data_IF_661290108860
#
_entry.id   IF_661290108860
#
_cell.length_a   1.000
_cell.length_b   1.000
_cell.length_c   1.000
_cell.angle_alpha   90.00
_cell.angle_beta   90.00
_cell.angle_gamma   90.00
#
_symmetry.space_group_name_H-M   'P 1'
#
loop_
_entity.id
_entity.type
_entity.pdbx_description
1 polymer ?
#
# COMPACT_ATOMS: atom_id res chain seq x y z
N UNK A 1 -7.90 -2.60 23.85
CA UNK A 1 -8.87 -1.67 22.40
C UNK A 1 -7.98 -2.50 21.25
N UNK A 2 -8.60 -2.48 20.21
CA UNK A 2 -8.16 -3.10 18.83
C UNK A 2 -7.89 -2.26 17.97
N UNK A 3 -6.91 -2.16 16.87
CA UNK A 3 -7.39 -1.24 16.05
C UNK A 3 -6.89 -1.98 14.68
N UNK A 4 -7.82 -1.48 13.54
CA UNK A 4 -7.46 -2.33 12.21
C UNK A 4 -7.91 -1.11 11.35
N UNK A 5 -7.26 -1.78 10.17
CA UNK A 5 -7.40 -0.96 8.54
C UNK A 5 -7.47 -1.75 7.65
N UNK A 6 -8.15 -1.05 6.57
CA UNK A 6 -8.15 -1.37 5.48
C UNK A 6 -6.85 -2.14 4.34
N UNK A 7 -5.96 -0.67 5.10
CA UNK A 7 -5.02 -0.34 4.15
C UNK A 7 -3.13 -0.54 5.67
N UNK A 8 -2.21 -1.08 5.10
CA UNK A 8 -0.83 -0.76 5.50
C UNK A 8 -1.04 0.58 6.12
N UNK A 9 -0.89 1.84 5.00
CA UNK A 9 -1.00 3.48 5.67
C UNK A 9 -2.01 3.31 6.31
N UNK A 10 -3.22 3.21 6.37
CA UNK A 10 -3.76 4.00 7.53
C UNK A 10 -3.84 2.64 8.65
N UNK A 11 -3.63 1.79 8.85
CA UNK A 11 -3.16 0.68 9.76
C UNK A 11 -2.18 1.27 11.01
N UNK A 12 -0.94 1.61 10.29
CA UNK A 12 0.35 2.62 10.40
C UNK A 12 -0.32 3.65 11.36
N UNK A 13 -1.08 4.47 11.01
CA UNK A 13 -1.37 6.17 11.29
C UNK A 13 -1.99 5.63 12.61
N UNK A 14 -2.89 4.84 12.82
CA UNK A 14 -3.56 4.48 14.17
C UNK A 14 -2.85 3.46 15.06
N UNK A 15 -1.60 3.64 14.91
CA UNK A 15 -0.62 2.08 15.66
C UNK A 15 -1.38 0.56 15.50
N UNK A 16 -2.30 0.52 14.89
CA UNK A 16 -2.97 -0.89 14.74
C UNK A 16 -2.29 -1.83 13.40
N UNK A 17 -3.31 -2.95 12.84
CA UNK A 17 -2.66 -3.89 11.26
C UNK A 17 -3.63 -3.82 10.75
N UNK A 18 -3.67 -4.57 9.84
CA UNK A 18 -5.05 -4.39 8.36
C UNK A 18 -5.96 -5.62 8.82
N UNK A 19 -6.75 -5.60 8.32
CA UNK A 19 -7.83 -6.39 8.85
C UNK A 19 -7.81 -7.63 8.11
N UNK A 20 -7.36 -7.27 6.82
CA UNK A 20 -6.21 -8.96 6.27
C UNK A 20 -4.91 -9.69 7.15
N UNK A 21 -4.56 -9.04 7.14
CA UNK A 21 -2.91 -9.50 8.23
C UNK A 21 -4.07 -9.69 9.50
N UNK A 22 -4.85 -9.36 10.15
CA UNK A 22 -5.62 -9.70 11.78
C UNK A 22 -6.32 -11.26 11.27
N UNK A 23 -7.00 -11.45 10.48
CA UNK A 23 -7.71 -12.38 9.44
C UNK A 23 -6.57 -14.02 9.07
N UNK A 24 -5.37 -13.16 9.12
CA UNK A 24 -4.32 -14.76 8.28
C UNK A 24 -4.17 -14.45 6.94
N UNK A 25 -4.97 -13.96 6.13
CA UNK A 25 -5.04 -13.70 4.72
C UNK A 25 -4.07 -12.64 3.93
N UNK A 26 -3.32 -12.96 4.74
CA UNK A 26 -1.88 -12.45 3.85
C UNK A 26 -1.68 -12.97 2.60
N UNK A 27 -1.61 -12.26 1.31
CA UNK A 27 -0.91 -12.86 0.24
C UNK A 27 0.20 -13.86 0.18
N UNK A 28 1.40 -13.55 0.77
CA UNK A 28 2.46 -13.69 0.75
C UNK A 28 3.21 -15.27 1.46
N UNK A 29 2.44 -15.75 2.20
CA UNK A 29 2.49 -16.66 3.07
C UNK A 29 2.59 -17.58 2.46
N UNK A 30 3.59 -18.77 2.12
CA UNK A 30 3.22 -20.15 1.27
C UNK A 30 2.33 -21.22 2.47
N UNK A 31 1.80 -20.62 3.52
CA UNK A 31 0.33 -21.39 3.68
C UNK A 31 -0.22 -19.76 4.98
N UNK A 32 -0.97 -19.72 4.09
CA UNK A 32 -2.13 -18.63 4.97
C UNK A 32 -2.87 -19.33 6.17
N UNK A 33 -2.21 -18.52 7.19
CA UNK A 33 -2.90 -18.97 8.93
C UNK A 33 -3.66 -18.50 8.91
N UNK A 34 -5.32 -19.15 8.09
CA UNK A 34 -6.21 -18.97 8.00
C UNK A 34 -6.75 -18.87 9.81
N UNK A 35 -7.04 -17.86 10.32
CA UNK A 35 -8.14 -18.35 11.39
C UNK A 35 -9.23 -18.46 11.53
N UNK A 36 -9.63 -19.68 12.39
CA UNK A 36 -10.59 -20.61 12.40
C UNK A 36 -11.28 -20.58 13.49
N UNK A 37 -12.61 -20.30 13.85
CA UNK A 37 -13.39 -20.64 14.88
C UNK A 37 -12.80 -21.41 15.92
N UNK A 38 -12.63 -21.09 16.94
CA UNK A 38 -11.95 -22.03 17.97
C UNK A 38 -10.52 -22.23 18.17
N UNK A 39 -9.78 -21.20 17.45
CA UNK A 39 -8.50 -20.89 17.78
C UNK A 39 -7.93 -20.29 19.49
N UNK A 40 -7.32 -21.51 20.09
CA UNK A 40 -7.24 -20.82 21.74
C UNK A 40 -6.55 -19.71 22.00
N UNK A 41 -5.54 -19.92 20.63
CA UNK A 41 -4.80 -18.37 20.93
C UNK A 41 -5.25 -17.06 20.88
N UNK A 42 -6.35 -16.68 19.79
CA UNK A 42 -7.29 -15.91 19.47
C UNK A 42 -8.27 -15.95 20.74
N UNK A 43 -8.79 -16.83 21.15
CA UNK A 43 -9.81 -16.62 22.20
C UNK A 43 -9.17 -15.56 23.53
N UNK A 44 -7.45 -16.12 23.93
CA UNK A 44 -6.90 -16.04 24.75
C UNK A 44 -6.46 -14.29 24.32
N UNK A 45 -6.08 -14.01 23.26
CA UNK A 45 -6.14 -12.52 22.47
C UNK A 45 -7.36 -11.36 23.31
N UNK A 46 -8.49 -12.02 22.37
CA UNK A 46 -9.48 -11.36 23.00
C UNK A 46 -9.96 -11.59 23.49
N UNK A 47 -9.95 -12.57 25.01
CA UNK A 47 -10.70 -12.62 26.34
C UNK A 47 -10.68 -10.73 26.82
N UNK A 48 -9.48 -10.27 27.12
CA UNK A 48 -9.17 -8.30 27.08
C UNK A 48 -10.35 -7.79 26.32
N UNK A 49 -10.25 -7.81 25.13
CA UNK A 49 -10.81 -6.93 24.19
C UNK A 49 -12.47 -6.71 24.41
N UNK A 50 -12.24 -5.24 24.74
CA UNK A 50 -13.53 -4.85 24.74
C UNK A 50 -14.09 -3.46 23.59
N UNK A 51 -12.90 -3.30 23.10
CA UNK A 51 -13.06 -2.29 22.00
C UNK A 51 -12.56 -2.64 20.78
N UNK A 52 -13.11 -2.46 19.66
CA UNK A 52 -12.71 -2.05 17.99
C UNK A 52 -12.59 -1.19 17.62
N UNK A 53 -12.24 -0.43 16.88
CA UNK A 53 -11.59 0.66 16.17
C UNK A 53 -11.71 -0.22 14.65
N UNK A 54 -12.18 0.40 13.50
CA UNK A 54 -11.99 0.26 12.69
C UNK A 54 -11.92 1.55 11.96
N UNK A 55 -10.88 2.12 11.35
CA UNK A 55 -10.80 3.26 10.36
C UNK A 55 -10.88 2.74 8.53
N UNK A 56 -11.03 3.92 7.97
CA UNK A 56 -11.26 4.10 6.54
C UNK A 56 -12.07 2.95 6.59
N UNK A 57 -13.23 3.15 7.40
CA UNK A 57 -14.51 1.69 6.83
C UNK A 57 -15.14 2.23 5.34
N UNK A 58 -15.08 3.12 4.84
CA UNK A 58 -15.48 3.42 3.54
C UNK A 58 -14.84 2.14 2.51
N UNK A 59 -13.73 1.61 2.65
CA UNK A 59 -12.97 1.02 1.81
C UNK A 59 -13.29 -0.82 2.32
N UNK A 60 -14.10 -0.89 3.56
CA UNK A 60 -14.20 -2.10 4.24
C UNK A 60 -15.40 -2.48 3.73
N UNK A 61 -15.45 -3.83 2.60
CA UNK A 61 -16.48 -4.61 1.89
C UNK A 61 -17.02 -5.23 3.35
N UNK A 62 -18.62 -5.71 2.94
CA UNK A 62 -19.68 -6.59 3.36
C UNK A 62 -18.91 -7.91 3.94
N UNK A 63 -18.33 -8.48 3.14
CA UNK A 63 -17.81 -9.96 3.18
C UNK A 63 -16.41 -9.56 4.04
N UNK A 64 -15.50 -9.00 3.74
CA UNK A 64 -14.39 -8.67 4.97
C UNK A 64 -14.93 -8.65 6.19
N UNK A 65 -16.13 -7.88 6.34
CA UNK A 65 -16.53 -7.43 7.63
C UNK A 65 -17.64 -8.47 8.05
N UNK A 66 -18.30 -9.27 7.59
CA UNK A 66 -18.97 -11.01 8.12
C UNK A 66 -17.91 -11.27 8.56
N UNK A 67 -16.88 -11.61 7.35
CA UNK A 67 -15.24 -12.34 8.45
C UNK A 67 -14.89 -12.34 9.80
N UNK A 68 -14.96 -10.85 9.58
CA UNK A 68 -14.21 -10.46 10.89
C UNK A 68 -15.27 -10.25 12.29
N UNK A 69 -16.70 -10.29 11.67
CA UNK A 69 -17.67 -11.00 12.68
C UNK A 69 -17.63 -12.01 13.36
N UNK A 70 -17.43 -13.21 12.32
CA UNK A 70 -17.27 -14.40 12.42
C UNK A 70 -16.36 -14.93 13.85
N UNK A 71 -15.30 -14.44 13.53
CA UNK A 71 -14.04 -14.68 14.28
C UNK A 71 -13.99 -13.93 15.34
N UNK A 72 -14.55 -13.01 15.62
CA UNK A 72 -14.67 -12.19 16.91
C UNK A 72 -15.46 -13.13 17.61
N UNK A 73 -16.96 -13.36 17.34
CA UNK A 73 -17.79 -14.29 18.03
C UNK A 73 -17.05 -15.06 18.23
N UNK A 74 -16.38 -15.98 17.49
CA UNK A 74 -15.46 -16.94 17.63
C UNK A 74 -14.78 -17.10 19.19
N UNK A 75 -13.76 -16.61 18.68
CA UNK A 75 -13.33 -15.59 19.97
C UNK A 75 -13.87 -15.14 21.06
N UNK A 76 -14.83 -14.83 21.32
CA UNK A 76 -15.94 -14.02 22.12
C UNK A 76 -16.79 -15.29 22.44
N UNK A 77 -16.76 -16.59 22.08
CA UNK A 77 -17.70 -17.37 22.59
C UNK A 77 -19.53 -17.27 22.39
N UNK A 78 -19.41 -16.12 21.34
CA UNK A 78 -20.99 -15.30 21.44
C UNK A 78 -21.50 -16.18 19.97
N UNK A 79 -22.61 -15.87 20.22
CA UNK A 79 -23.68 -16.20 19.09
C UNK A 79 -23.60 -15.24 17.89
N UNK A 80 -23.69 -15.57 16.56
CA UNK A 80 -23.40 -15.00 15.20
C UNK A 80 -24.39 -13.64 15.16
N UNK A 81 -25.48 -13.72 15.89
CA UNK A 81 -26.32 -12.90 15.88
C UNK A 81 -26.31 -11.63 17.15
N UNK A 82 -24.77 -11.91 17.40
CA UNK A 82 -24.89 -10.74 18.38
C UNK A 82 -23.64 -10.25 17.72
N UNK A 83 -23.23 -8.84 17.17
CA UNK A 83 -22.38 -8.49 16.40
C UNK A 83 -21.09 -8.20 16.90
N UNK A 84 -20.15 -8.49 16.52
CA UNK A 84 -18.48 -9.12 16.81
C UNK A 84 -19.26 -9.13 18.49
N UNK A 85 -19.47 -10.34 18.51
CA UNK A 85 -19.71 -10.80 19.55
C UNK A 85 -20.00 -10.12 21.13
N UNK A 86 -20.52 -8.87 20.93
CA UNK A 86 -21.01 -7.88 21.91
C UNK A 86 -19.71 -7.10 22.31
N UNK A 87 -18.44 -6.78 21.96
CA UNK A 87 -17.99 -5.76 21.97
C UNK A 87 -18.29 -4.57 21.47
N UNK A 88 -17.67 -3.22 22.08
CA UNK A 88 -17.77 -1.90 21.61
C UNK A 88 -16.93 -1.72 19.90
N UNK A 89 -17.67 -1.55 18.80
CA UNK A 89 -17.45 -1.42 17.95
C UNK A 89 -17.30 0.11 17.50
N UNK A 90 -16.71 0.65 17.14
CA UNK A 90 -16.18 1.96 16.54
C UNK A 90 -15.73 2.26 14.66
N UNK A 91 -16.53 2.24 13.78
CA UNK A 91 -16.33 2.77 12.91
C UNK A 91 -15.49 4.37 12.28
N UNK A 92 -14.91 4.62 11.38
CA UNK A 92 -14.33 5.75 11.43
C UNK A 92 -13.67 5.85 10.04
N UNK A 93 -14.19 6.95 9.24
CA UNK A 93 -13.86 7.00 7.71
C UNK A 93 -14.89 8.18 6.97
N UNK A 94 -14.78 8.52 5.74
CA UNK A 94 -15.67 9.13 4.69
C UNK A 94 -15.91 8.48 3.30
N UNK A 95 -17.94 7.39 3.69
CA UNK A 95 -17.94 7.02 2.59
C UNK A 95 -18.38 7.88 0.83
N UNK A 96 -17.66 9.20 1.00
CA UNK A 96 -17.54 9.74 0.04
C UNK A 96 -16.18 10.03 -0.96
N UNK A 97 -15.46 8.67 -0.27
CA UNK A 97 -14.03 8.91 -0.91
C UNK A 97 -13.79 7.68 -1.57
N UNK A 98 -12.66 6.51 -1.06
CA UNK A 98 -13.06 5.44 -1.90
C UNK A 98 -14.18 4.15 -1.44
N UNK A 99 -14.50 3.63 -2.31
CA UNK A 99 -15.79 2.42 -2.10
C UNK A 99 -14.29 1.17 -1.91
N UNK A 100 -14.94 -0.05 -1.56
CA UNK A 100 -14.69 -1.07 -1.28
C UNK A 100 -14.31 -1.83 -2.71
N UNK A 101 -13.31 -2.54 -2.93
CA UNK A 101 -12.63 -3.13 -4.41
C UNK A 101 -13.49 -4.39 -4.54
N UNK A 102 -14.36 -4.69 -5.81
CA UNK A 102 -15.25 -5.97 -5.53
C UNK A 102 -16.15 -6.05 -4.89
N UNK A 103 -16.27 -5.37 -3.60
CA UNK A 103 -17.23 -5.80 -2.28
C UNK A 103 -18.19 -4.61 -2.14
N UNK A 104 -19.20 -5.20 -1.61
CA UNK A 104 -20.25 -3.98 -1.60
C UNK A 104 -19.71 -3.04 0.29
N UNK A 105 -20.39 -1.67 -0.30
CA UNK A 105 -20.05 -0.78 1.53
C UNK A 105 -20.97 -1.73 2.26
N UNK A 106 -20.75 -0.67 3.30
CA UNK A 106 -21.83 -1.11 4.44
C UNK A 106 -22.77 -0.03 4.50
N UNK A 107 -22.56 1.20 4.06
CA UNK A 107 -23.70 1.93 3.26
C UNK A 107 -23.54 2.67 1.85
N UNK A 108 -24.17 1.77 1.06
CA UNK A 108 -24.14 2.19 -0.25
C UNK A 108 -24.99 3.57 -0.88
N UNK A 109 -25.98 4.04 -0.07
CA UNK A 109 -26.68 5.15 -0.12
C UNK A 109 -25.94 6.39 0.38
N UNK A 110 -24.84 5.95 0.65
CA UNK A 110 -24.55 7.78 1.78
C UNK A 110 -24.93 8.80 1.43
N UNK A 111 -25.67 9.65 1.73
CA UNK A 111 -26.06 10.45 1.84
C UNK A 111 -25.53 12.06 2.73
N UNK A 112 -25.09 13.05 2.22
CA UNK A 112 -24.06 13.84 2.94
C UNK A 112 -25.32 14.57 3.98
N UNK A 113 -27.07 14.44 3.87
CA UNK A 113 -27.51 15.39 4.56
C UNK A 113 -27.51 14.99 5.67
N UNK A 114 -26.80 14.34 6.39
CA UNK A 114 -26.93 13.83 7.83
C UNK A 114 -25.60 14.00 8.67
N UNK A 115 -25.06 15.11 8.38
CA UNK A 115 -23.60 15.52 9.04
C UNK A 115 -23.53 17.10 10.05
N UNK A 116 -23.25 16.60 11.03
CA UNK A 116 -22.48 17.39 11.76
C UNK A 116 -21.09 18.44 11.26
N UNK A 117 -21.29 19.87 11.12
CA UNK A 117 -20.09 20.43 10.37
C UNK A 117 -18.83 19.95 11.03
N UNK A 118 -17.95 19.25 10.74
CA UNK A 118 -16.32 19.01 11.58
C UNK A 118 -15.76 19.88 10.61
N UNK A 119 -14.75 20.53 11.67
CA UNK A 119 -13.67 21.78 11.35
C UNK A 119 -12.44 21.08 10.42
N UNK A 120 -12.36 20.94 9.52
CA UNK A 120 -11.39 20.48 8.62
C UNK A 120 -9.89 21.17 9.12
N UNK A 121 -9.29 20.69 9.91
CA UNK A 121 -7.97 20.97 10.39
C UNK A 121 -6.78 21.01 9.83
N UNK A 122 -7.03 19.89 8.46
CA UNK A 122 -5.47 20.08 7.70
C UNK A 122 -4.95 21.10 6.98
N UNK A 123 -5.98 22.07 6.99
CA UNK A 123 -5.49 23.83 6.12
C UNK A 123 -6.20 24.82 6.74
N UNK A 124 -5.55 26.09 6.87
CA UNK A 124 -6.02 27.08 6.89
C UNK A 124 -7.08 28.13 5.95
N UNK A 125 -6.05 27.68 4.54
CA UNK A 125 -6.87 28.22 3.55
C UNK A 125 -8.14 27.63 3.36
N UNK A 126 -9.06 28.95 3.84
CA UNK A 126 -10.75 28.83 3.53
C UNK A 126 -10.91 28.70 2.08
N UNK A 127 -10.52 29.15 0.96
CA UNK A 127 -11.31 29.01 -0.43
C UNK A 127 -10.56 28.09 -1.10
N UNK A 128 -9.57 26.80 -0.38
CA UNK A 128 -9.31 25.76 -0.70
C UNK A 128 -10.20 24.34 0.07
N UNK A 129 -10.21 24.76 1.21
CA UNK A 129 -11.32 24.07 2.19
C UNK A 129 -12.61 23.73 1.10
N UNK A 130 -13.34 25.57 0.87
CA UNK A 130 -14.36 25.68 0.47
C UNK A 130 -15.09 24.31 -0.83
N UNK A 131 -13.57 24.27 -1.61
CA UNK A 131 -13.12 24.04 -3.16
C UNK A 131 -13.50 22.43 -2.20
N UNK A 132 -12.26 21.55 -2.07
CA UNK A 132 -12.43 20.62 -1.25
C UNK A 132 -13.89 20.03 -0.81
N UNK A 133 -15.00 20.63 -0.08
CA UNK A 133 -15.87 20.37 0.31
C UNK A 133 -16.99 20.23 -0.73
N UNK A 134 -17.07 21.65 -1.80
CA UNK A 134 -17.58 21.19 -3.13
C UNK A 134 -17.38 19.90 -3.86
N UNK A 135 -15.82 20.00 -3.99
CA UNK A 135 -15.53 18.53 -5.08
C UNK A 135 -16.24 17.38 -4.03
N UNK A 136 -15.86 17.10 -2.79
CA UNK A 136 -16.20 15.87 -1.75
C UNK A 136 -17.90 15.63 -1.85
N UNK A 137 -18.52 16.73 -2.53
CA UNK A 137 -20.17 16.59 -2.92
C UNK A 137 -20.77 16.44 -4.25
N UNK A 138 -19.45 16.52 -4.99
CA UNK A 138 -19.66 16.73 -6.94
C UNK A 138 -20.26 18.05 -7.22
N UNK A 139 -20.45 18.86 -6.06
CA UNK A 139 -21.30 20.66 -6.34
C UNK A 139 -20.14 21.04 -6.99
N UNK A 140 -18.77 20.89 -7.80
CA UNK A 140 -18.21 21.98 -7.82
C UNK A 140 -18.59 22.91 -9.05
N UNK A 141 -17.81 24.28 -9.14
CA UNK A 141 -18.04 25.60 -9.37
C UNK A 141 -17.08 25.71 -10.70
N UNK A 142 -17.21 26.99 -11.42
CA UNK A 142 -16.42 27.36 -12.46
C UNK A 142 -15.12 27.57 -11.95
N UNK A 143 -15.14 28.79 -10.55
CA UNK A 143 -14.00 29.25 -10.53
C UNK A 143 -13.26 28.36 -9.43
N UNK A 144 -13.57 26.73 -9.29
CA UNK A 144 -12.72 25.96 -8.57
C UNK A 144 -12.10 25.24 -9.58
N UNK A 145 -12.61 25.26 -10.58
CA UNK A 145 -11.57 24.75 -11.83
C UNK A 145 -10.78 25.64 -12.58
N UNK A 146 -11.03 26.99 -12.16
CA UNK A 146 -9.63 28.46 -12.24
C UNK A 146 -9.01 27.98 -11.23
N UNK A 147 -9.37 27.99 -10.04
CA UNK A 147 -8.44 27.56 -8.81
C UNK A 147 -7.54 26.77 -8.90
N UNK A 148 -7.83 25.38 -9.63
CA UNK A 148 -7.10 24.59 -10.27
C UNK A 148 -6.26 24.43 -10.93
N UNK A 149 -6.39 25.18 -12.10
CA UNK A 149 -5.71 25.81 -12.96
C UNK A 149 -4.80 26.51 -13.12
N UNK A 150 -4.67 27.30 -12.03
CA UNK A 150 -3.78 28.47 -11.55
C UNK A 150 -2.67 27.54 -10.92
N UNK A 151 -2.78 26.51 -10.45
CA UNK A 151 -1.95 25.30 -9.90
C UNK A 151 -0.73 24.05 -10.47
N UNK A 152 -1.31 24.22 -11.72
CA UNK A 152 -0.65 23.78 -13.04
C UNK A 152 0.85 24.24 -13.25
N UNK A 153 1.58 23.28 -12.18
CA UNK A 153 3.20 23.74 -12.47
C UNK A 153 3.60 23.09 -13.48
N UNK A 154 4.98 23.63 -13.72
CA UNK A 154 5.55 22.52 -14.95
C UNK A 154 6.18 21.03 -14.23
N UNK A 155 7.74 21.42 -13.76
CA UNK A 155 8.03 20.45 -12.68
C UNK A 155 7.90 20.04 -11.83
N UNK A 156 7.59 19.12 -11.35
CA UNK A 156 6.93 18.70 -9.95
C UNK A 156 7.87 18.21 -8.62
N UNK A 157 8.06 18.42 -7.80
CA UNK A 157 8.78 18.77 -6.93
C UNK A 157 8.21 17.55 -5.61
N UNK A 158 6.88 17.22 -5.93
CA UNK A 158 6.28 16.28 -5.09
C UNK A 158 5.94 15.33 -5.56
N UNK A 159 5.05 13.99 -4.64
CA UNK A 159 5.24 12.94 -5.58
C UNK A 159 4.08 13.02 -6.74
N UNK A 160 3.96 12.35 -7.78
CA UNK A 160 3.47 12.41 -8.86
C UNK A 160 2.08 11.16 -8.66
N UNK A 161 0.52 11.46 -8.18
CA UNK A 161 -0.60 10.74 -8.93
C UNK A 161 -1.04 9.79 -9.86
N UNK A 162 -1.01 9.26 -10.10
CA UNK A 162 -1.62 8.76 -11.43
C UNK A 162 -2.89 7.53 -10.79
N UNK A 163 -3.55 7.59 -12.34
CA UNK A 163 -4.84 6.63 -12.12
C UNK A 163 -4.39 5.42 -12.59
N UNK A 164 -3.54 4.65 -13.11
CA UNK A 164 -3.40 3.77 -13.55
C UNK A 164 -2.02 3.01 -13.14
N UNK A 165 -1.48 1.89 -13.11
CA UNK A 165 -0.29 1.62 -12.37
C UNK A 165 0.44 1.45 -13.47
N UNK A 166 -0.20 1.10 -14.79
CA UNK A 166 1.21 1.37 -15.93
C UNK A 166 2.01 2.84 -16.05
N UNK A 167 0.79 3.53 -15.78
CA UNK A 167 1.81 5.25 -16.18
C UNK A 167 2.37 4.86 -15.20
N UNK A 168 2.40 5.35 -13.70
CA UNK A 168 3.57 5.19 -12.45
C UNK A 168 4.87 4.64 -12.35
N UNK A 169 4.33 3.02 -13.31
CA UNK A 169 5.60 2.40 -13.67
C UNK A 169 6.43 3.12 -14.33
N UNK A 170 6.15 3.43 -15.33
CA UNK A 170 6.79 4.37 -16.51
C UNK A 170 6.97 5.49 -16.39
N UNK A 171 6.68 6.23 -15.45
CA UNK A 171 7.04 7.46 -14.95
C UNK A 171 8.52 7.87 -13.91
N UNK A 172 7.84 6.52 -12.72
CA UNK A 172 8.55 6.08 -12.20
C UNK A 172 10.39 5.40 -12.77
N UNK A 173 9.96 4.60 -13.67
CA UNK A 173 11.07 4.13 -15.03
C UNK A 173 11.90 5.39 -15.84
N UNK A 174 11.01 6.39 -15.90
CA UNK A 174 11.87 7.58 -16.69
C UNK A 174 11.99 8.48 -15.83
N UNK A 175 12.17 8.57 -14.49
CA UNK A 175 12.56 9.28 -13.37
C UNK A 175 14.01 8.53 -12.51
N UNK A 176 14.12 7.61 -12.76
CA UNK A 176 15.04 6.94 -12.43
C UNK A 176 16.14 6.66 -13.20
N UNK A 177 16.10 6.45 -14.83
CA UNK A 177 16.57 7.09 -15.94
C UNK A 177 17.50 8.68 -16.08
N UNK A 178 16.19 9.63 -15.53
CA UNK A 178 16.83 10.83 -15.27
C UNK A 178 17.99 11.09 -14.36
N UNK A 179 17.50 10.81 -13.19
CA UNK A 179 18.36 10.56 -12.13
C UNK A 179 19.77 10.13 -12.39
N UNK A 180 19.77 8.78 -12.71
CA UNK A 180 21.27 8.21 -13.29
C UNK A 180 22.04 9.53 -13.92
N UNK A 181 21.30 10.25 -15.00
CA UNK A 181 21.81 11.02 -15.69
C UNK A 181 22.25 12.18 -15.04
N UNK A 182 21.29 12.88 -14.22
CA UNK A 182 22.04 13.59 -13.40
C UNK A 182 23.12 13.44 -11.98
N UNK A 183 23.17 12.14 -11.48
CA UNK A 183 23.88 12.04 -10.70
C UNK A 183 25.42 11.59 -11.00
N UNK A 184 25.10 10.82 -12.56
CA UNK A 184 26.40 10.89 -13.76
C UNK A 184 27.03 9.51 -13.01
N UNK A 185 26.21 8.60 -12.67
CA UNK A 185 26.06 7.36 -12.61
C UNK A 185 25.09 6.14 -13.37
N UNK A 186 25.76 4.65 -13.66
CA UNK A 186 25.19 3.71 -14.46
C UNK A 186 23.81 3.68 -13.72
N UNK A 187 22.34 3.35 -14.94
CA UNK A 187 21.46 2.79 -14.08
C UNK A 187 21.44 1.53 -13.89
N UNK A 188 20.93 1.29 -12.06
CA UNK A 188 21.74 -0.50 -11.98
C UNK A 188 19.66 -0.50 -12.07
N UNK A 189 19.23 -1.95 -12.84
CA UNK A 189 17.96 -2.62 -12.78
C UNK A 189 18.45 -4.26 -12.24
N UNK A 190 17.50 -4.13 -10.81
CA UNK A 190 17.28 -5.07 -10.42
C UNK A 190 16.00 -6.26 -11.24
N UNK A 191 16.41 -7.22 -11.57
CA UNK A 191 15.89 -8.07 -12.27
C UNK A 191 15.03 -9.28 -11.18
N UNK A 192 13.60 -9.29 -11.52
CA UNK A 192 12.75 -10.57 -10.67
C UNK A 192 13.39 -11.79 -10.94
N UNK A 193 12.97 -12.68 -10.01
CA UNK A 193 13.63 -14.03 -10.33
C UNK A 193 12.12 -14.83 -10.05
N UNK A 194 11.84 -15.31 -10.99
CA UNK A 194 10.33 -16.41 -11.13
C UNK A 194 10.96 -17.55 -11.01
N UNK A 195 9.87 -17.72 -10.34
CA UNK A 195 9.90 -19.30 -9.76
C UNK A 195 8.36 -20.29 -10.21
N UNK A 196 8.42 -21.65 -10.74
CA UNK A 196 7.36 -22.54 -10.91
C UNK A 196 7.44 -23.49 -10.20
N UNK A 197 6.43 -23.83 -9.01
CA UNK A 197 6.21 -24.60 -8.31
C UNK A 197 7.78 -25.19 -7.58
N UNK A 198 8.36 -23.81 -6.90
CA UNK A 198 9.79 -23.49 -6.81
C UNK A 198 10.85 -24.02 -7.25
N UNK A 199 10.88 -24.02 -8.02
CA UNK A 199 12.03 -24.35 -9.50
C UNK A 199 12.14 -22.78 -10.40
N UNK A 200 13.49 -22.27 -10.12
CA UNK A 200 13.68 -21.43 -11.33
C UNK A 200 12.99 -21.10 -12.57
N UNK A 201 12.33 -20.75 -12.62
CA UNK A 201 12.12 -20.32 -14.67
C UNK A 201 13.42 -19.79 -15.27
N UNK A 202 13.68 -21.06 -15.97
CA UNK A 202 15.46 -20.92 -16.51
C UNK A 202 15.04 -20.70 -18.34
N UNK A 203 13.82 -21.39 -18.88
CA UNK A 203 13.88 -21.09 -20.01
C UNK A 203 13.82 -20.00 -20.62
N UNK A 204 14.87 -19.75 -21.58
CA UNK A 204 14.77 -18.56 -21.97
C UNK A 204 13.13 -17.45 -22.55
N UNK A 205 12.60 -18.23 -23.23
CA UNK A 205 11.41 -18.10 -24.15
C UNK A 205 10.13 -17.77 -22.88
N UNK A 206 10.24 -18.67 -21.82
CA UNK A 206 9.21 -18.04 -20.69
C UNK A 206 9.94 -16.81 -19.83
N UNK A 207 11.27 -16.98 -19.40
CA UNK A 207 11.81 -15.68 -18.80
C UNK A 207 11.06 -14.25 -19.70
N UNK A 208 12.02 -14.01 -20.43
CA UNK A 208 11.39 -13.17 -21.46
C UNK A 208 9.82 -12.49 -21.84
N UNK A 209 8.76 -13.66 -21.90
CA UNK A 209 7.40 -14.10 -21.60
C UNK A 209 7.13 -13.14 -20.17
N UNK A 210 7.89 -13.67 -19.09
CA UNK A 210 7.24 -12.82 -18.00
C UNK A 210 8.33 -11.39 -17.19
N UNK A 211 9.33 -11.32 -18.05
CA UNK A 211 9.66 -9.77 -18.06
C UNK A 211 9.02 -8.86 -19.11
N UNK A 212 7.79 -9.08 -19.57
CA UNK A 212 7.16 -8.81 -20.31
C UNK A 212 6.11 -8.52 -19.62
N UNK A 213 5.78 -8.97 -18.67
CA UNK A 213 4.26 -9.22 -17.74
C UNK A 213 3.87 -7.46 -17.11
N UNK A 214 2.57 -7.21 -17.01
CA UNK A 214 2.44 -5.62 -16.49
C UNK A 214 2.51 -6.16 -15.15
N UNK A 215 2.67 -5.33 -13.95
CA UNK A 215 3.09 -5.32 -12.54
C UNK A 215 1.56 -6.19 -11.84
N UNK A 216 1.04 -5.32 -12.79
CA UNK A 216 -0.35 -6.01 -12.24
C UNK A 216 -1.06 -7.03 -12.33
N UNK A 217 -0.18 -8.29 -12.77
CA UNK A 217 -0.77 -9.26 -13.27
C UNK A 217 0.04 -10.04 -12.19
N UNK A 218 1.58 -9.37 -11.80
CA UNK A 218 2.34 -10.49 -10.53
C UNK A 218 2.37 -9.42 -9.33
N UNK A 219 1.15 -9.24 -8.82
CA UNK A 219 0.65 -8.76 -7.57
C UNK A 219 1.27 -7.57 -7.49
N UNK A 220 1.59 -6.63 -8.14
CA UNK A 220 2.43 -5.49 -8.38
C UNK A 220 3.72 -5.43 -7.83
N UNK A 221 4.31 -6.41 -7.85
CA UNK A 221 5.83 -6.56 -8.04
C UNK A 221 6.44 -6.44 -9.67
N UNK A 222 7.56 -5.43 -9.81
CA UNK A 222 7.77 -5.04 -10.94
C UNK A 222 9.15 -6.21 -11.66
N UNK A 223 8.84 -6.78 -12.38
CA UNK A 223 10.09 -7.57 -13.36
C UNK A 223 11.36 -6.69 -13.63
N UNK A 224 11.02 -5.26 -13.57
CA UNK A 224 12.58 -5.06 -13.52
C UNK A 224 12.18 -3.78 -12.78
N UNK A 225 13.10 -3.35 -12.17
CA UNK A 225 13.31 -2.67 -10.68
C UNK A 225 14.42 -1.44 -11.00
N UNK A 226 14.25 -0.75 -11.28
CA UNK A 226 15.28 0.73 -11.79
C UNK A 226 15.46 1.07 -10.14
N UNK A 227 17.24 1.16 -9.91
CA UNK A 227 17.11 1.55 -9.07
C UNK A 227 18.47 2.53 -9.45
N UNK A 228 18.75 3.92 -8.21
CA UNK A 228 19.41 4.84 -8.26
C UNK A 228 19.97 5.68 -6.96
N UNK A 229 20.89 5.64 -6.56
CA UNK A 229 21.06 6.01 -5.07
C UNK A 229 20.69 7.31 -4.94
N UNK A 230 19.95 7.09 -3.42
CA UNK A 230 19.41 8.83 -3.56
C UNK A 230 17.81 8.80 -4.01
N UNK A 231 17.51 7.73 -5.04
CA UNK A 231 15.93 7.88 -4.94
C UNK A 231 15.00 7.36 -3.80
N UNK A 232 13.44 7.76 -3.94
CA UNK A 232 12.97 7.73 -2.94
C UNK A 232 12.20 6.18 -3.58
N UNK A 233 11.91 5.31 -2.40
CA UNK A 233 11.12 3.87 -2.49
C UNK A 233 10.13 4.25 -1.43
N UNK A 234 9.05 2.77 -1.66
CA UNK A 234 8.09 2.54 -0.92
C UNK A 234 8.54 0.86 -0.63
N UNK A 235 8.15 0.42 0.41
CA UNK A 235 8.15 -0.33 0.90
C UNK A 235 7.03 -1.02 0.48
N UNK A 236 6.53 -2.13 0.09
CA UNK A 236 5.77 -2.64 -0.18
C UNK A 236 5.35 -3.98 0.36
N UNK A 237 5.66 -4.62 1.84
CA UNK A 237 5.73 -5.75 2.63
C UNK A 237 5.87 -5.20 3.81
N UNK A 238 5.64 -6.01 4.72
CA UNK A 238 5.10 -6.15 6.42
C UNK A 238 6.12 -6.91 6.97
N UNK A 239 7.77 -6.20 7.04
CA UNK A 239 8.40 -6.57 7.34
C UNK A 239 8.94 -6.92 8.52
N UNK A 240 8.71 -5.59 9.60
CA UNK A 240 9.02 -5.72 10.74
C UNK A 240 7.91 -4.97 11.47
N UNK A 241 6.66 -5.38 11.80
CA UNK A 241 5.65 -4.17 12.14
C UNK A 241 6.18 -3.69 13.16
N UNK A 242 6.60 -4.20 14.33
CA UNK A 242 6.97 -3.61 15.73
C UNK A 242 7.88 -2.56 15.35
N UNK A 243 8.96 -2.62 14.89
CA UNK A 243 9.62 -1.19 14.13
C UNK A 243 9.14 -0.48 13.45
N UNK A 244 7.97 -0.56 12.42
CA UNK A 244 7.10 0.34 11.73
C UNK A 244 7.31 0.03 10.30
N UNK A 245 8.22 -0.66 10.23
CA UNK A 245 8.10 -1.26 8.46
C UNK A 245 7.20 -2.63 8.32
N UNK A 246 6.64 -1.44 7.63
CA UNK A 246 5.56 -2.04 6.54
C UNK A 246 5.33 -1.46 5.81
N UNK A 247 4.29 -2.04 4.79
CA UNK A 247 3.78 -1.63 3.38
C UNK A 247 3.13 0.04 3.20
N UNK A 248 3.70 0.86 2.20
CA UNK A 248 3.39 1.97 2.14
C UNK A 248 4.55 2.68 2.71
N UNK A 249 5.00 2.74 3.44
CA UNK A 249 6.39 3.67 4.03
C UNK A 249 7.67 3.83 2.96
N UNK A 250 7.48 4.95 3.17
CA UNK A 250 8.33 5.59 2.44
C UNK A 250 10.15 5.33 3.31
N UNK A 251 11.31 5.43 1.96
CA UNK A 251 12.34 5.22 2.32
C UNK A 251 13.50 5.92 1.11
N UNK A 252 14.72 5.88 1.31
CA UNK A 252 15.25 6.43 0.53
C UNK A 252 16.73 5.36 0.17
N UNK A 253 16.60 4.79 -1.46
CA UNK A 253 17.50 3.67 -1.65
C UNK A 253 18.72 4.51 -1.86
N UNK A 254 19.64 3.58 -0.66
CA UNK A 254 21.22 4.07 -0.70
C UNK A 254 22.41 3.22 -1.33
N UNK A 255 21.82 2.01 -1.47
CA UNK A 255 22.94 0.56 -2.16
C UNK A 255 21.74 -0.17 -2.26
N UNK A 256 22.54 -1.20 -3.51
CA UNK A 256 22.54 -2.57 -3.72
C UNK A 256 23.65 -3.20 -3.64
N UNK A 257 23.55 -4.49 -3.01
CA UNK A 257 24.32 -5.33 -2.84
C UNK A 257 24.45 -6.69 -3.07
N UNK A 258 25.45 -7.12 -3.83
CA UNK A 258 24.90 -7.88 -5.05
C UNK A 258 26.79 -8.92 -5.31
N UNK A 259 26.67 -9.78 -6.11
CA UNK A 259 28.02 -10.45 -6.07
C UNK A 259 28.18 -10.31 -7.29
N UNK A 260 29.78 -9.91 -7.97
CA UNK A 260 29.98 -9.18 -9.07
C UNK A 260 29.37 -10.35 -9.93
N UNK A 261 29.46 -11.75 -10.54
CA UNK A 261 28.74 -12.58 -11.14
C UNK A 261 27.76 -12.80 -11.40
N UNK A 262 26.82 -11.83 -10.91
CA UNK A 262 25.53 -11.61 -10.80
C UNK A 262 24.83 -10.14 -12.31
N UNK A 263 25.84 -9.41 -12.62
CA UNK A 263 25.91 -8.40 -13.26
C UNK A 263 26.42 -8.98 -14.58
N UNK A 264 24.86 -7.79 -15.63
CA UNK A 264 24.86 -8.67 -16.88
C UNK A 264 24.82 -7.03 -17.49
N UNK A 265 25.65 -6.89 -18.87
CA UNK A 265 25.21 -5.38 -20.10
C UNK A 265 24.51 -5.73 -20.72
N UNK A 266 24.12 -7.23 -20.88
CA UNK A 266 23.25 -7.53 -21.81
C UNK A 266 21.90 -6.47 -22.18
N UNK A 267 21.60 -5.95 -23.26
CA UNK A 267 19.88 -5.24 -23.14
C UNK A 267 19.22 -6.45 -22.98
N UNK A 268 18.35 -6.54 -21.87
CA UNK A 268 16.74 -7.24 -21.79
C UNK A 268 15.96 -6.46 -21.59
N UNK A 269 16.13 -5.00 -21.96
CA UNK A 269 15.00 -4.12 -22.68
C UNK A 269 15.42 -2.40 -23.05
N UNK A 270 14.46 -2.90 -23.94
CA UNK A 270 14.87 -1.70 -24.55
C UNK A 270 14.16 -0.36 -24.19
N UNK A 271 13.87 -0.19 -23.02
CA UNK A 271 13.18 0.69 -21.76
C UNK A 271 14.30 1.48 -21.51
N UNK A 272 15.74 1.03 -21.21
CA UNK A 272 16.81 1.43 -20.08
C UNK A 272 18.03 1.70 -21.26
N UNK A 273 18.51 2.52 -21.14
CA UNK A 273 20.13 3.14 -21.51
C UNK A 273 20.90 1.69 -21.89
N UNK A 274 21.69 1.92 -22.81
CA UNK A 274 22.64 0.43 -23.23
C UNK A 274 23.55 0.61 -22.38
N UNK A 275 24.02 1.47 -21.69
CA UNK A 275 24.94 1.33 -20.58
C UNK A 275 24.49 0.45 -19.02
N UNK A 276 23.07 0.43 -18.99
CA UNK A 276 22.65 -0.39 -18.00
C UNK A 276 23.31 -1.18 -17.07
N UNK A 277 23.32 -1.64 -16.24
CA UNK A 277 23.95 -2.73 -15.29
C UNK A 277 22.68 -3.21 -15.25
N UNK A 278 22.41 -4.87 -15.41
CA UNK A 278 21.38 -5.66 -14.57
C UNK A 278 22.08 -6.17 -13.85
N UNK A 279 21.43 -6.67 -12.68
CA UNK A 279 21.25 -7.36 -11.65
C UNK A 279 20.56 -8.18 -11.69
N UNK A 280 21.16 -9.71 -11.47
CA UNK A 280 20.28 -11.10 -11.31
C UNK A 280 20.04 -11.70 -10.25
N UNK A 281 21.13 -11.65 -9.17
CA UNK A 281 20.96 -12.10 -8.19
C UNK A 281 21.22 -10.44 -6.83
N UNK A 282 20.03 -10.14 -6.41
CA UNK A 282 21.11 -8.67 -5.28
C UNK A 282 20.68 -9.75 -4.14
N UNK A 283 21.61 -9.67 -3.02
CA UNK A 283 21.63 -10.20 -1.72
C UNK A 283 21.00 -9.35 -1.00
N UNK A 284 20.62 -8.30 -0.42
CA UNK A 284 19.89 -7.33 -0.67
C UNK A 284 19.52 -5.74 -0.60
N UNK A 285 19.04 -4.64 -0.29
CA UNK A 285 19.03 -3.31 -0.70
C UNK A 285 19.23 -2.80 0.44
N UNK A 286 19.98 -1.45 0.70
CA UNK A 286 20.03 -0.63 1.50
C UNK A 286 18.97 -0.03 1.66
N UNK A 287 18.03 0.61 2.79
CA UNK A 287 16.94 1.60 2.24
C UNK A 287 17.40 2.39 3.83
N UNK A 288 17.52 3.78 3.77
CA UNK A 288 17.25 4.75 5.08
C UNK A 288 15.90 4.96 4.87
N UNK A 289 15.28 4.72 6.61
CA UNK A 289 14.07 4.92 6.84
C UNK A 289 14.24 6.36 7.50
N UNK A 290 13.54 7.54 7.55
CA UNK A 290 13.56 8.61 8.05
C UNK A 290 13.22 8.82 9.22
N UNK A 291 11.93 7.96 9.24
CA UNK A 291 10.73 7.98 10.27
C UNK A 291 10.61 6.47 11.05
N UNK A 292 11.58 5.96 11.93
CA UNK A 292 11.11 4.68 12.44
C UNK A 292 10.35 5.03 13.74
N UNK A 293 9.11 3.77 14.14
CA UNK A 293 8.52 4.21 15.42
C UNK A 293 9.20 4.19 16.65
N UNK A 294 10.92 4.10 16.40
CA UNK A 294 11.61 3.64 17.06
C UNK A 294 11.61 5.17 18.58
N UNK A 295 11.24 6.32 17.34
CA UNK A 295 11.47 7.60 18.44
C UNK A 295 10.30 8.17 19.46
N UNK A 296 9.06 7.22 18.96
CA UNK A 296 7.83 7.14 19.34
C UNK A 296 7.74 6.79 21.35
N UNK A 297 8.47 6.39 21.46
CA UNK A 297 8.85 5.19 22.63
C UNK A 297 9.61 5.38 23.62
N UNK A 298 10.82 6.05 23.52
CA UNK A 298 11.53 6.95 24.64
C UNK A 298 10.85 8.12 25.37
#
# INVERSE_FOLDING_TARGET
>A
MRKLAPTGIAAAEIGGMTIHSFLGEQRNSGKPRTIKPGDLKLEKEWTLVEYLLIDEMSMVGLILLGKLNRIICAAKHADLQIPFGGINVIFFGDYLQYRPVYDAPLHPDFSPENKKKYNNMRTEDTRYLQLLERLRQGQCRYEDYELLLARVVGQPTAPMLVLRNEIRTQLNHRSAIHNAVEVGTNLMVCIAQDCCKGKAAEEPALVKKLLELSDSKTEHLPSLLPLVSGMPVIITQNIAIELGLINGMNGIFRQLVYDIDSVSTDSLSKTFPTNTQYVHKPIYALVEISKSKIECNL
#
